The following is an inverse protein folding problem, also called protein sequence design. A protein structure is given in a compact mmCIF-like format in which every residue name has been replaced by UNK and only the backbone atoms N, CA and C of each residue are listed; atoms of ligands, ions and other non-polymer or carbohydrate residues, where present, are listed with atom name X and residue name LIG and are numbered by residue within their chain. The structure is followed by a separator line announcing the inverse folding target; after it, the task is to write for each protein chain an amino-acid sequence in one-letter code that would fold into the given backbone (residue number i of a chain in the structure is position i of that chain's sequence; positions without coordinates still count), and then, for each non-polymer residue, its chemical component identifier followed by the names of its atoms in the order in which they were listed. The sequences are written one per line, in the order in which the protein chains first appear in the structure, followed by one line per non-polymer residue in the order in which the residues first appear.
data_IF_922584504231
#
_entry.id   IF_922584504231
#
_cell.length_a   1.000
_cell.length_b   1.000
_cell.length_c   1.000
_cell.angle_alpha   90.00
_cell.angle_beta   90.00
_cell.angle_gamma   90.00
#
_symmetry.space_group_name_H-M   'P 1'
#
loop_
_entity.id
_entity.type
_entity.pdbx_description
1 polymer ?
#
# COMPACT_ATOMS: atom_id res chain seq x y z
N UNK A 1 -27.30 -14.16 48.96
CA UNK A 1 -25.90 -14.38 48.58
C UNK A 1 -26.07 -13.61 48.18
N UNK A 2 -24.56 -12.41 48.31
CA UNK A 2 -24.50 -10.95 47.74
C UNK A 2 -23.58 -10.57 46.82
N UNK A 3 -23.55 -10.53 45.16
CA UNK A 3 -22.88 -10.35 44.45
C UNK A 3 -22.34 -9.12 44.21
N UNK A 4 -21.21 -9.12 44.68
CA UNK A 4 -19.65 -7.67 45.38
C UNK A 4 -19.71 -7.19 43.37
N UNK A 5 -20.40 -6.34 42.82
CA UNK A 5 -20.28 -5.60 41.73
C UNK A 5 -18.55 -5.00 42.05
N UNK A 6 -17.22 -5.64 41.45
CA UNK A 6 -16.30 -4.98 40.78
C UNK A 6 -16.36 -4.17 39.88
N UNK A 7 -16.51 -2.47 39.91
CA UNK A 7 -16.13 -1.95 38.76
C UNK A 7 -14.71 -1.67 38.82
N UNK A 8 -14.02 -2.41 37.37
CA UNK A 8 -12.82 -2.27 36.64
C UNK A 8 -12.84 -0.74 35.75
N UNK A 9 -11.93 0.17 36.69
CA UNK A 9 -11.85 1.38 36.01
C UNK A 9 -11.13 1.03 34.49
N UNK A 10 -11.29 1.66 33.71
CA UNK A 10 -11.05 1.92 32.06
C UNK A 10 -9.36 2.02 32.20
N UNK A 11 -9.01 0.82 31.20
CA UNK A 11 -7.48 0.92 30.97
C UNK A 11 -7.04 2.02 29.87
N UNK A 12 -6.44 3.29 30.14
CA UNK A 12 -6.22 3.83 29.26
C UNK A 12 -4.84 3.47 28.32
N UNK A 13 -5.12 2.64 27.63
CA UNK A 13 -3.98 2.72 26.47
C UNK A 13 -3.17 3.96 25.76
N UNK A 14 -2.31 4.18 26.56
CA UNK A 14 -1.45 5.53 26.02
C UNK A 14 -0.60 5.12 24.69
N UNK A 15 -1.12 5.54 23.18
CA UNK A 15 -0.51 4.62 22.29
C UNK A 15 0.76 5.81 22.36
N UNK A 16 2.10 4.48 22.58
CA UNK A 16 3.48 5.29 22.57
C UNK A 16 4.32 3.86 21.85
N UNK A 17 4.45 4.19 20.73
CA UNK A 17 5.87 4.04 19.63
C UNK A 17 5.28 2.81 18.94
N UNK A 18 5.33 3.41 17.70
CA UNK A 18 5.86 2.51 16.49
C UNK A 18 7.22 2.13 16.86
N UNK A 19 8.09 0.11 17.51
CA UNK A 19 9.02 -0.14 17.59
C UNK A 19 9.79 0.09 16.90
N UNK A 20 11.26 0.87 16.93
CA UNK A 20 12.63 0.75 15.97
C UNK A 20 13.27 -0.86 16.49
N UNK A 21 12.89 -1.42 16.84
CA UNK A 21 13.59 -2.74 17.59
C UNK A 21 13.28 -3.84 16.34
N UNK A 22 12.79 -3.62 15.44
CA UNK A 22 12.68 -4.47 14.15
C UNK A 22 13.76 -4.42 13.01
N UNK A 23 14.48 -3.00 13.08
CA UNK A 23 15.51 -3.17 12.79
C UNK A 23 17.15 -3.71 13.01
N UNK A 24 16.62 -3.74 14.22
CA UNK A 24 18.19 -4.87 14.40
C UNK A 24 18.57 -6.01 14.28
N UNK A 25 17.52 -6.85 14.23
CA UNK A 25 17.23 -8.53 13.97
C UNK A 25 17.43 -9.21 12.68
N UNK A 26 18.20 -8.32 11.46
CA UNK A 26 18.05 -8.14 10.42
C UNK A 26 19.66 -8.41 9.90
N UNK A 27 20.27 -7.85 10.23
CA UNK A 27 21.69 -7.27 9.97
C UNK A 27 22.81 -8.75 9.88
N UNK A 28 22.62 -9.37 10.10
CA UNK A 28 23.55 -10.56 10.33
C UNK A 28 23.26 -11.59 9.99
N UNK A 29 22.91 -11.51 8.65
CA UNK A 29 23.29 -12.84 7.78
C UNK A 29 23.12 -13.02 6.24
N UNK A 30 24.19 -12.57 5.54
CA UNK A 30 24.73 -12.78 4.38
C UNK A 30 25.70 -13.56 4.02
N UNK A 31 25.41 -14.95 3.53
CA UNK A 31 26.74 -15.67 2.76
C UNK A 31 27.39 -14.73 1.70
N UNK A 32 27.97 -14.51 0.79
CA UNK A 32 28.86 -13.81 -0.18
C UNK A 32 28.49 -14.98 -1.60
N UNK A 33 29.00 -14.94 -2.50
CA UNK A 33 28.75 -15.35 -3.94
C UNK A 33 30.10 -15.70 -3.92
N UNK A 34 30.38 -17.27 -4.37
CA UNK A 34 31.66 -17.44 -5.17
C UNK A 34 32.21 -16.78 -6.25
N UNK A 35 33.18 -16.08 -6.10
CA UNK A 35 33.56 -15.08 -7.54
C UNK A 35 34.01 -16.06 -8.59
N UNK A 36 34.02 -15.63 -9.52
CA UNK A 36 34.53 -15.57 -10.85
C UNK A 36 34.19 -14.67 -11.91
N UNK A 37 35.58 -14.08 -12.61
CA UNK A 37 35.61 -13.42 -13.46
C UNK A 37 36.47 -12.37 -13.70
N UNK A 38 37.62 -12.73 -14.18
CA UNK A 38 38.56 -11.44 -15.13
C UNK A 38 38.93 -11.05 -15.83
N UNK A 39 38.54 -9.76 -15.93
CA UNK A 39 39.27 -9.37 -17.48
C UNK A 39 38.38 -7.97 -17.80
N UNK A 40 39.28 -6.43 -17.95
CA UNK A 40 39.21 -5.79 -17.87
C UNK A 40 39.67 -5.69 -19.37
N UNK A 41 39.26 -4.36 -20.26
CA UNK A 41 39.91 -3.37 -20.61
C UNK A 41 38.78 -2.37 -20.92
N UNK A 42 39.62 -1.19 -20.48
CA UNK A 42 39.72 0.39 -20.97
C UNK A 42 38.97 0.52 -22.35
N UNK A 43 38.32 1.50 -22.55
CA UNK A 43 38.41 2.48 -23.98
C UNK A 43 37.89 3.62 -23.56
N UNK A 44 38.60 5.00 -23.64
CA UNK A 44 38.01 6.51 -24.23
C UNK A 44 37.05 7.20 -23.38
N UNK A 45 37.51 8.39 -23.02
CA UNK A 45 36.72 9.60 -23.41
C UNK A 45 36.85 10.57 -24.54
N UNK A 46 35.72 10.63 -24.32
CA UNK A 46 35.13 11.87 -25.70
C UNK A 46 34.58 13.20 -25.27
N UNK A 47 35.21 14.08 -24.80
CA UNK A 47 35.55 15.70 -25.67
C UNK A 47 33.85 16.10 -24.91
N UNK A 48 34.34 17.35 -24.46
CA UNK A 48 33.38 18.72 -23.90
C UNK A 48 33.06 19.29 -25.23
N UNK A 49 31.89 19.36 -25.72
CA UNK A 49 31.71 20.48 -27.03
C UNK A 49 30.89 22.10 -26.14
N UNK A 50 31.76 22.96 -26.60
CA UNK A 50 31.19 24.24 -25.68
C UNK A 50 30.45 25.25 -26.87
N UNK A 51 29.35 26.24 -26.46
CA UNK A 51 28.92 27.35 -26.36
C UNK A 51 27.76 27.37 -27.09
N UNK A 52 27.24 28.61 -27.90
CA UNK A 52 27.40 30.03 -26.80
C UNK A 52 25.89 31.09 -26.35
N UNK A 53 26.30 31.39 -25.44
CA UNK A 53 25.80 32.61 -25.15
C UNK A 53 24.95 33.35 -26.07
N UNK A 54 23.62 33.93 -25.82
CA UNK A 54 22.90 34.63 -26.77
C UNK A 54 22.54 35.49 -25.44
N UNK A 55 23.26 37.10 -25.33
CA UNK A 55 22.64 37.99 -24.60
C UNK A 55 21.66 38.53 -25.80
N UNK A 56 20.20 39.12 -25.06
CA UNK A 56 19.12 39.56 -25.37
C UNK A 56 19.15 40.39 -24.45
N UNK A 57 19.87 42.07 -24.86
CA UNK A 57 19.04 43.39 -23.81
C UNK A 57 17.62 43.67 -24.46
N UNK A 58 16.54 43.57 -23.62
CA UNK A 58 15.09 43.98 -24.22
C UNK A 58 14.39 44.61 -22.72
N UNK A 59 14.86 46.03 -22.81
CA UNK A 59 13.94 46.97 -21.40
C UNK A 59 12.44 47.12 -21.83
N UNK A 60 11.39 47.04 -21.00
CA UNK A 60 10.28 47.45 -21.42
C UNK A 60 9.77 46.98 -19.86
N UNK A 61 9.67 48.48 -19.25
CA UNK A 61 8.95 49.36 -17.74
C UNK A 61 7.47 48.71 -18.35
N UNK A 62 6.43 47.85 -17.52
CA UNK A 62 4.63 48.01 -18.07
C UNK A 62 4.75 47.65 -16.57
N UNK A 63 3.46 48.30 -16.43
CA UNK A 63 2.51 48.34 -15.02
C UNK A 63 2.73 46.69 -14.56
N UNK A 64 2.54 46.98 -13.39
CA UNK A 64 2.32 45.91 -12.67
C UNK A 64 0.67 45.28 -12.71
N UNK A 65 0.84 43.95 -13.62
CA UNK A 65 0.22 43.16 -12.94
C UNK A 65 0.50 42.17 -11.83
N UNK A 66 -0.03 42.38 -10.96
CA UNK A 66 0.41 40.74 -9.48
C UNK A 66 -0.17 39.51 -10.32
N UNK A 67 0.83 38.70 -10.33
CA UNK A 67 1.37 37.57 -10.82
C UNK A 67 0.16 36.63 -10.72
N UNK A 68 -0.76 36.03 -11.55
CA UNK A 68 -1.76 35.01 -11.22
C UNK A 68 -1.02 33.84 -9.89
N UNK A 69 -2.20 34.30 -8.61
CA UNK A 69 -1.48 33.65 -7.88
C UNK A 69 -1.32 31.75 -7.84
N UNK A 70 0.03 31.58 -7.64
CA UNK A 70 0.04 30.19 -7.63
C UNK A 70 -0.71 28.94 -7.56
N UNK A 71 -0.89 28.46 -8.53
CA UNK A 71 -1.94 27.32 -9.05
C UNK A 71 -1.85 26.49 -7.84
N UNK A 72 -3.16 26.35 -7.03
CA UNK A 72 -3.38 25.40 -5.91
C UNK A 72 -3.04 24.07 -6.51
N UNK A 73 -2.79 23.93 -7.24
CA UNK A 73 -2.39 22.39 -7.72
C UNK A 73 -0.84 22.14 -7.71
N UNK A 74 -0.12 23.34 -7.43
CA UNK A 74 1.61 23.35 -7.42
C UNK A 74 2.10 22.99 -5.75
N UNK A 75 0.93 22.48 -4.62
CA UNK A 75 1.41 22.50 -3.68
C UNK A 75 1.92 21.06 -3.29
N UNK A 76 2.90 20.78 -2.67
CA UNK A 76 3.49 19.28 -2.17
C UNK A 76 2.62 18.53 -1.53
N UNK A 77 2.72 17.14 -1.93
CA UNK A 77 1.89 16.35 -1.52
C UNK A 77 2.49 15.74 -0.12
N UNK A 78 1.67 16.27 0.96
CA UNK A 78 1.78 15.48 2.32
C UNK A 78 2.86 13.83 1.86
N UNK A 79 3.66 13.93 3.12
CA UNK A 79 4.26 12.20 3.26
C UNK A 79 3.10 11.55 3.79
N UNK A 80 2.64 11.75 4.49
CA UNK A 80 1.72 11.05 5.80
C UNK A 80 0.38 11.52 5.41
N UNK A 81 -0.21 10.67 5.77
CA UNK A 81 -2.31 10.46 5.41
C UNK A 81 -2.55 10.55 6.54
N UNK A 82 -3.30 12.03 6.99
CA UNK A 82 -3.74 12.01 8.38
C UNK A 82 -5.38 11.95 8.22
N UNK A 83 -5.60 11.67 6.66
CA UNK A 83 -7.65 11.55 6.61
C UNK A 83 -7.65 9.93 6.67
N UNK A 84 -9.17 10.11 7.56
CA UNK A 84 -9.27 8.80 7.68
C UNK A 84 -10.40 8.59 6.67
N UNK A 85 -10.62 6.46 5.51
CA UNK A 85 -11.17 6.74 4.97
C UNK A 85 -11.94 5.60 5.12
N UNK A 86 -13.26 5.91 5.08
CA UNK A 86 -14.79 5.19 4.86
C UNK A 86 -14.69 4.43 3.80
N UNK A 87 -15.29 3.07 3.94
CA UNK A 87 -15.50 2.11 2.81
C UNK A 87 -16.42 2.97 1.63
N UNK A 88 -16.81 3.85 1.75
CA UNK A 88 -17.12 4.40 0.45
C UNK A 88 -16.13 5.63 -0.35
N UNK A 89 -15.44 6.46 0.37
CA UNK A 89 -14.32 6.56 0.30
C UNK A 89 -13.43 6.24 -0.07
N UNK A 90 -13.08 4.64 0.28
CA UNK A 90 -12.25 4.05 -0.54
C UNK A 90 -12.58 3.08 -1.88
N UNK A 91 -13.92 3.29 -1.96
CA UNK A 91 -14.25 2.89 -3.36
C UNK A 91 -14.17 4.06 -4.20
N UNK A 92 -14.66 4.89 -3.92
CA UNK A 92 -14.45 6.49 -4.96
C UNK A 92 -13.33 6.75 -5.33
N UNK A 93 -11.77 6.51 -4.50
CA UNK A 93 -10.51 6.67 -4.68
C UNK A 93 -10.31 5.10 -5.59
N UNK A 94 -10.34 4.01 -5.53
CA UNK A 94 -9.85 2.79 -6.16
C UNK A 94 -11.01 3.00 -7.48
N UNK A 95 -11.97 3.83 -7.72
CA UNK A 95 -13.15 3.96 -9.13
C UNK A 95 -12.13 4.79 -10.25
N UNK A 96 -11.48 5.59 -9.23
CA UNK A 96 -10.61 6.68 -9.93
C UNK A 96 -9.10 6.17 -10.04
N UNK A 97 -8.75 5.64 -9.59
CA UNK A 97 -7.52 4.51 -9.58
C UNK A 97 -7.77 3.46 -10.53
N UNK A 98 -8.94 2.97 -10.93
CA UNK A 98 -8.76 2.64 -12.51
C UNK A 98 -8.56 2.87 -13.64
N UNK A 99 -9.38 4.24 -13.29
CA UNK A 99 -9.26 5.42 -14.55
C UNK A 99 -7.30 5.73 -15.05
N UNK A 100 -6.84 5.49 -14.38
CA UNK A 100 -5.32 6.00 -14.29
C UNK A 100 -4.50 4.69 -14.69
N UNK A 101 -5.03 3.47 -14.23
CA UNK A 101 -4.32 2.09 -15.15
C UNK A 101 -4.06 2.07 -16.29
N UNK A 102 -4.99 2.44 -17.19
CA UNK A 102 -5.05 2.53 -18.66
C UNK A 102 -3.91 3.78 -19.15
N UNK A 103 -3.54 4.04 -18.74
CA UNK A 103 -3.09 5.52 -18.88
C UNK A 103 -1.03 5.42 -18.70
N UNK A 104 -0.92 4.79 -17.61
CA UNK A 104 0.10 4.06 -16.53
C UNK A 104 0.41 2.53 -17.35
N UNK A 105 -0.63 1.71 -17.63
CA UNK A 105 -0.06 0.17 -17.54
C UNK A 105 -0.31 0.11 -19.42
N UNK A 106 -1.43 0.71 -20.08
CA UNK A 106 -2.00 0.39 -21.00
C UNK A 106 -3.34 0.03 -21.06
N UNK A 107 -3.99 0.30 -22.09
CA UNK A 107 -5.72 0.13 -22.29
C UNK A 107 -5.99 -1.48 -22.00
N UNK A 108 -5.09 -2.06 -22.22
CA UNK A 108 -5.97 -3.61 -21.89
C UNK A 108 -4.92 -4.66 -20.35
N UNK A 109 -4.50 -3.74 -20.15
CA UNK A 109 -3.47 -4.50 -18.79
C UNK A 109 -4.49 -4.72 -17.22
N UNK A 110 -5.09 -5.51 -17.62
CA UNK A 110 -5.63 -5.59 -15.53
C UNK A 110 -4.42 -5.49 -14.94
N UNK A 111 -4.36 -4.83 -13.73
CA UNK A 111 -3.58 -5.14 -12.67
C UNK A 111 -4.50 -5.61 -11.55
N UNK A 112 -3.99 -6.41 -10.74
CA UNK A 112 -3.71 -6.86 -9.84
C UNK A 112 -2.86 -6.89 -8.22
N UNK A 113 -3.57 -6.44 -7.05
CA UNK A 113 -3.00 -6.22 -6.17
C UNK A 113 -3.50 -7.01 -4.99
N UNK A 114 -2.67 -8.09 -4.69
CA UNK A 114 -2.99 -8.46 -2.75
C UNK A 114 -2.16 -7.73 -1.48
N UNK A 115 -3.31 -7.34 -0.91
CA UNK A 115 -3.75 -6.32 0.07
C UNK A 115 -3.99 -6.71 1.31
N UNK A 116 -3.87 -6.11 2.29
CA UNK A 116 -4.04 -6.31 3.65
C UNK A 116 -4.50 -5.05 4.48
N UNK A 117 -5.00 -5.56 6.18
CA UNK A 117 -5.06 -4.62 6.92
C UNK A 117 -6.17 -4.12 6.88
N UNK A 118 -6.65 -2.60 7.30
CA UNK A 118 -7.37 -2.07 7.08
C UNK A 118 -8.45 -1.76 6.20
N UNK A 119 -8.12 -1.77 4.79
CA UNK A 119 -9.12 -1.78 4.20
C UNK A 119 -9.69 -3.12 3.88
N UNK A 120 -9.26 -4.01 3.85
CA UNK A 120 -9.55 -5.30 3.49
C UNK A 120 -11.16 -5.44 4.47
N UNK A 121 -11.03 -5.23 6.05
CA UNK A 121 -11.93 -5.55 6.91
C UNK A 121 -13.16 -4.54 6.02
N UNK A 122 -12.83 -3.05 5.82
CA UNK A 122 -13.71 -2.07 5.23
C UNK A 122 -14.95 -3.13 3.85
N UNK A 123 -13.93 -3.08 2.91
CA UNK A 123 -14.04 -3.64 1.47
C UNK A 123 -14.98 -4.70 1.28
N UNK A 124 -14.15 -6.10 2.37
CA UNK A 124 -14.51 -7.39 1.80
C UNK A 124 -16.23 -7.58 2.45
N UNK A 125 -17.34 -7.85 1.53
CA UNK A 125 -18.97 -8.24 2.12
C UNK A 125 -19.58 -8.97 3.63
N UNK A 126 -18.65 -9.69 3.12
CA UNK A 126 -18.65 -10.97 4.39
C UNK A 126 -18.60 -10.42 5.18
N UNK A 127 -17.39 -9.70 5.85
CA UNK A 127 -16.59 -9.30 6.57
C UNK A 127 -17.52 -8.29 7.23
N UNK A 128 -17.77 -7.04 6.22
CA UNK A 128 -18.44 -5.74 6.80
C UNK A 128 -19.86 -6.19 7.45
N UNK A 129 -20.87 -7.34 6.25
CA UNK A 129 -22.17 -7.27 7.13
C UNK A 129 -21.65 -8.50 8.19
N UNK A 130 -20.78 -9.23 8.48
CA UNK A 130 -20.19 -10.00 10.11
C UNK A 130 -20.19 -8.19 11.10
N UNK A 131 -19.27 -7.59 10.82
CA UNK A 131 -19.15 -6.60 11.46
C UNK A 131 -20.51 -4.95 12.00
N UNK A 132 -21.01 -5.37 10.99
CA UNK A 132 -22.17 -4.88 11.33
C UNK A 132 -23.35 -5.65 12.19
N UNK A 133 -23.26 -6.67 12.10
CA UNK A 133 -24.11 -7.86 13.11
C UNK A 133 -23.64 -8.09 14.35
N UNK A 134 -22.52 -8.16 14.31
CA UNK A 134 -21.78 -8.35 15.83
C UNK A 134 -21.26 -6.53 16.37
N UNK A 135 -21.90 -5.54 16.23
CA UNK A 135 -22.24 -4.72 16.57
C UNK A 135 -23.44 -4.68 17.32
N UNK A 136 -24.32 -4.29 16.46
CA UNK A 136 -26.17 -5.03 16.99
C UNK A 136 -25.69 -6.09 18.09
N UNK A 137 -24.80 -7.34 18.19
CA UNK A 137 -25.29 -8.18 19.34
C UNK A 137 -24.25 -8.18 20.04
N UNK A 138 -23.30 -7.13 20.28
CA UNK A 138 -22.24 -6.85 21.12
C UNK A 138 -21.22 -5.37 21.18
N UNK A 139 -22.64 -4.06 21.40
CA UNK A 139 -22.05 -3.16 21.22
C UNK A 139 -20.97 -2.51 21.95
N UNK A 140 -20.26 -3.23 23.19
CA UNK A 140 -18.37 -2.82 23.47
C UNK A 140 -17.85 -3.07 22.84
N UNK A 141 -17.70 -4.29 21.68
CA UNK A 141 -16.88 -4.56 21.05
C UNK A 141 -16.31 -3.59 19.96
N UNK A 142 -14.67 -3.19 19.73
CA UNK A 142 -14.34 -1.90 18.71
C UNK A 142 -15.25 -2.41 17.53
N UNK A 143 -15.73 -1.94 16.31
CA UNK A 143 -15.73 -2.07 15.13
C UNK A 143 -15.17 -0.98 14.22
N UNK A 144 -14.68 -1.33 13.76
CA UNK A 144 -13.70 -0.71 12.17
C UNK A 144 -14.71 0.00 11.72
N UNK A 145 -14.58 1.38 11.18
CA UNK A 145 -15.57 1.95 10.40
C UNK A 145 -14.41 3.11 9.56
N UNK A 146 -13.40 2.88 9.70
CA UNK A 146 -12.21 3.72 9.20
C UNK A 146 -10.97 2.91 8.89
N UNK A 147 -10.20 3.41 7.83
CA UNK A 147 -8.89 3.27 7.57
C UNK A 147 -7.63 4.51 7.35
N UNK A 148 -6.61 4.48 7.42
CA UNK A 148 -5.67 5.64 6.85
C UNK A 148 -4.96 5.44 5.57
N UNK A 149 -5.44 4.06 5.33
CA UNK A 149 -4.06 3.75 4.16
C UNK A 149 -5.12 1.98 3.54
N UNK A 150 -4.41 1.75 2.46
CA UNK A 150 -4.43 0.38 1.90
C UNK A 150 -2.97 -0.39 1.84
N UNK A 151 -2.76 -1.17 2.90
CA UNK A 151 -1.33 -2.00 2.89
C UNK A 151 -1.33 -2.76 1.43
N UNK A 152 -0.37 -2.94 0.84
CA UNK A 152 -0.47 -4.00 -0.45
C UNK A 152 0.91 -4.38 -0.27
N UNK A 153 1.04 -5.85 -1.32
CA UNK A 153 2.26 -6.38 -1.20
C UNK A 153 2.69 -6.32 -2.49
N UNK A 154 3.92 -5.83 -2.16
CA UNK A 154 4.64 -5.06 -3.44
C UNK A 154 5.72 -5.68 -4.04
N UNK A 155 6.26 -6.34 -3.37
CA UNK A 155 7.35 -7.76 -4.16
C UNK A 155 6.91 -8.27 -5.29
N UNK A 156 5.75 -8.66 -4.60
CA UNK A 156 4.32 -9.98 -5.55
C UNK A 156 4.08 -9.05 -6.87
N UNK A 157 3.54 -7.68 -6.36
CA UNK A 157 2.85 -6.63 -7.85
C UNK A 157 4.04 -6.63 -8.85
N UNK A 158 5.21 -6.08 -8.35
CA UNK A 158 6.33 -6.23 -9.00
C UNK A 158 6.78 -7.23 -10.00
N UNK A 159 6.78 -8.86 -8.97
CA UNK A 159 7.21 -9.74 -9.92
C UNK A 159 6.42 -10.29 -11.11
N UNK A 160 4.84 -9.85 -10.31
CA UNK A 160 3.73 -10.42 -11.86
C UNK A 160 4.19 -9.53 -12.38
N UNK A 161 3.76 -8.29 -12.42
CA UNK A 161 3.74 -6.71 -13.89
C UNK A 161 5.19 -7.23 -14.51
N UNK A 162 6.68 -7.83 -13.60
CA UNK A 162 7.96 -7.69 -14.90
C UNK A 162 7.30 -9.25 -15.07
N UNK A 163 6.98 -9.98 -15.20
CA UNK A 163 7.11 -11.39 -15.73
C UNK A 163 5.22 -11.34 -16.94
N UNK A 164 4.88 -9.88 -16.67
CA UNK A 164 3.82 -9.52 -17.47
C UNK A 164 4.82 -8.87 -19.21
N UNK A 165 5.82 -8.43 -18.67
CA UNK A 165 6.80 -7.31 -19.26
C UNK A 165 6.42 -5.95 -18.76
N UNK A 166 6.24 -5.36 -17.95
CA UNK A 166 6.21 -4.24 -17.18
C UNK A 166 6.93 -4.11 -16.59
N UNK A 167 8.60 -4.17 -16.64
CA UNK A 167 9.46 -3.83 -15.57
C UNK A 167 9.59 -2.39 -14.62
N UNK A 168 9.20 -1.52 -14.73
CA UNK A 168 9.12 0.08 -14.37
C UNK A 168 7.19 -0.19 -13.63
N UNK A 169 6.89 -1.24 -13.75
CA UNK A 169 5.59 -1.47 -12.74
C UNK A 169 5.43 -0.59 -11.53
N UNK A 170 6.45 -0.23 -10.55
CA UNK A 170 6.93 0.22 -9.35
C UNK A 170 6.80 1.49 -9.44
N UNK A 171 7.43 2.03 -10.66
CA UNK A 171 7.59 3.48 -10.44
C UNK A 171 6.11 4.45 -11.01
N UNK A 172 5.78 3.32 -11.84
CA UNK A 172 4.20 3.56 -12.55
C UNK A 172 3.02 3.60 -11.81
N UNK A 173 3.13 2.63 -10.47
CA UNK A 173 2.29 2.39 -9.35
C UNK A 173 2.74 4.02 -8.61
N UNK A 174 3.89 4.08 -8.53
CA UNK A 174 3.79 5.04 -7.50
C UNK A 174 3.26 6.68 -7.87
N UNK A 175 3.16 6.81 -9.26
CA UNK A 175 2.55 7.63 -9.99
C UNK A 175 1.19 8.09 -9.87
N UNK A 176 0.56 6.44 -9.94
CA UNK A 176 -1.02 6.53 -9.56
C UNK A 176 -1.51 6.71 -7.75
N UNK A 177 -0.63 6.21 -7.32
CA UNK A 177 -0.42 6.58 -5.92
C UNK A 177 -0.37 8.19 -5.78
N UNK A 178 0.38 8.89 -6.16
CA UNK A 178 0.63 9.98 -6.36
C UNK A 178 -0.33 11.34 -6.93
N UNK A 179 -0.79 10.95 -7.72
CA UNK A 179 -1.88 11.75 -8.37
C UNK A 179 -3.29 11.21 -7.87
N UNK A 180 -3.55 10.20 -7.45
CA UNK A 180 -4.37 9.89 -6.32
C UNK A 180 -4.61 11.11 -5.02
N UNK A 181 -3.41 10.79 -4.52
CA UNK A 181 -3.11 11.91 -3.33
C UNK A 181 -3.03 13.35 -3.38
N UNK A 182 -2.95 14.08 -4.46
CA UNK A 182 -3.14 15.27 -5.11
C UNK A 182 -4.75 15.62 -5.55
N UNK A 183 -5.59 14.60 -5.97
CA UNK A 183 -6.78 14.36 -6.38
C UNK A 183 -7.62 14.83 -5.38
N UNK A 184 -7.62 13.48 -4.02
CA UNK A 184 -7.83 13.36 -2.58
C UNK A 184 -7.61 14.02 -1.23
N UNK A 185 -6.48 14.83 -1.55
CA UNK A 185 -5.86 16.08 -0.83
C UNK A 185 -5.28 14.40 0.20
N UNK A 186 -4.74 13.24 0.45
CA UNK A 186 -4.18 12.12 0.95
C UNK A 186 -2.82 12.55 0.77
N UNK A 187 -2.28 12.55 2.23
CA UNK A 187 -0.58 11.67 1.74
C UNK A 187 -0.26 10.73 1.18
N UNK A 188 1.24 10.64 0.78
CA UNK A 188 1.38 9.82 -0.11
C UNK A 188 1.58 8.16 0.33
N UNK A 189 1.59 7.65 1.38
CA UNK A 189 1.35 6.88 2.20
C UNK A 189 -0.35 6.33 2.08
N UNK A 190 -1.03 6.95 1.42
CA UNK A 190 -2.57 6.17 1.67
C UNK A 190 -2.73 4.91 0.78
N UNK A 191 -1.69 4.83 0.22
CA UNK A 191 -1.50 3.26 -0.27
C UNK A 191 0.34 2.73 0.00
N UNK A 192 0.50 2.22 0.70
CA UNK A 192 1.86 1.91 1.09
C UNK A 192 1.92 0.21 1.22
N UNK A 193 3.14 0.07 1.33
CA UNK A 193 4.07 -1.15 1.31
C UNK A 193 5.08 -1.46 2.61
N UNK A 194 4.70 -0.88 3.27
CA UNK A 194 6.01 -0.61 4.73
C UNK A 194 5.89 -2.34 5.23
N UNK A 195 4.47 -3.05 5.13
CA UNK A 195 4.45 -4.34 5.86
C UNK A 195 5.57 -5.12 4.93
N UNK A 196 5.67 -5.26 3.95
CA UNK A 196 6.55 -5.87 3.00
C UNK A 196 8.20 -6.65 3.77
N UNK A 197 8.39 -5.54 4.29
CA UNK A 197 9.90 -5.70 5.05
C UNK A 197 9.76 -6.42 6.16
N UNK A 198 8.64 -7.11 6.64
CA UNK A 198 8.68 -7.78 7.76
C UNK A 198 8.12 -9.24 7.17
N UNK A 199 7.35 -9.41 6.25
CA UNK A 199 7.01 -10.38 5.50
C UNK A 199 8.17 -11.51 5.02
N UNK A 200 7.80 -12.87 5.17
CA UNK A 200 8.47 -14.09 5.47
C UNK A 200 8.71 -14.09 4.06
N UNK A 201 9.78 -14.60 3.23
CA UNK A 201 9.98 -15.40 1.84
C UNK A 201 9.44 -17.13 2.32
N UNK A 202 9.15 -17.94 1.43
CA UNK A 202 9.04 -19.27 1.44
C UNK A 202 10.19 -19.77 -0.11
N UNK A 203 10.71 -21.13 0.13
CA UNK A 203 11.34 -21.51 -0.76
C UNK A 203 10.88 -22.82 -1.50
N UNK A 204 10.58 -22.91 -2.66
CA UNK A 204 9.63 -24.30 -3.52
C UNK A 204 10.61 -25.16 -3.21
N UNK A 205 10.46 -26.82 -3.75
CA UNK A 205 11.39 -28.18 -3.14
C UNK A 205 12.76 -27.47 -4.43
N UNK A 206 12.69 -26.69 -5.37
CA UNK A 206 13.96 -26.40 -6.04
C UNK A 206 14.73 -25.59 -5.64
N UNK A 207 14.52 -25.20 -4.10
CA UNK A 207 15.26 -24.00 -4.19
C UNK A 207 14.87 -22.92 -4.59
N UNK A 208 13.68 -21.99 -5.27
CA UNK A 208 13.23 -20.73 -5.39
C UNK A 208 12.81 -20.32 -4.89
N UNK A 209 12.93 -18.87 -4.25
CA UNK A 209 12.07 -18.25 -3.46
C UNK A 209 10.65 -17.45 -4.01
N UNK A 210 9.97 -17.53 -3.43
CA UNK A 210 8.75 -17.31 -3.66
C UNK A 210 7.98 -16.35 -2.19
N UNK A 211 7.14 -15.76 -2.55
CA UNK A 211 5.83 -15.06 -1.59
C UNK A 211 4.78 -15.85 -0.94
N UNK A 212 4.82 -16.22 0.33
CA UNK A 212 3.40 -17.45 0.44
C UNK A 212 2.50 -16.97 0.51
N UNK A 213 2.11 -15.33 1.23
CA UNK A 213 1.07 -14.86 1.11
C UNK A 213 -0.16 -14.35 -0.29
N UNK A 214 0.91 -14.15 -1.06
CA UNK A 214 0.63 -13.92 -2.56
C UNK A 214 0.08 -14.88 -3.27
N UNK A 215 1.03 -16.36 -3.20
CA UNK A 215 0.78 -17.27 -3.63
C UNK A 215 -0.25 -18.34 -3.05
N UNK A 216 -0.41 -17.85 -1.75
CA UNK A 216 -2.09 -18.22 -0.96
C UNK A 216 -3.06 -17.94 -1.46
N UNK A 217 -3.04 -16.49 -1.79
CA UNK A 217 -3.97 -15.20 -2.15
C UNK A 217 -4.90 -15.49 -3.44
N UNK A 218 -3.65 -15.96 -4.31
CA UNK A 218 -3.68 -15.88 -5.82
C UNK A 218 -4.39 -17.25 -5.98
N UNK A 219 -4.61 -18.20 -5.29
CA UNK A 219 -5.27 -19.59 -5.63
C UNK A 219 -6.97 -19.10 -5.89
N UNK A 220 -7.21 -20.51 -7.19
CA UNK A 220 -8.87 -19.88 -7.57
C UNK A 220 -9.81 -19.62 -6.84
N UNK A 221 -9.52 -20.61 -5.53
CA UNK A 221 -11.02 -20.38 -4.57
C UNK A 221 -10.54 -18.92 -4.26
N UNK A 222 -9.36 -18.81 -3.89
CA UNK A 222 -8.74 -17.73 -2.69
C UNK A 222 -9.72 -16.35 -3.79
N UNK A 223 -8.78 -16.58 -4.72
CA UNK A 223 -9.38 -15.22 -6.24
C UNK A 223 -11.16 -15.12 -5.72
N UNK A 224 -12.03 -15.90 -5.63
CA UNK A 224 -12.97 -15.97 -5.95
C UNK A 224 -13.61 -15.62 -4.27
N UNK A 225 -13.06 -16.44 -3.39
CA UNK A 225 -13.76 -15.82 -2.02
C UNK A 225 -13.28 -14.23 -1.39
N UNK A 226 -12.02 -13.98 -1.92
CA UNK A 226 -11.41 -12.54 -1.26
C UNK A 226 -11.17 -11.56 -2.16
N UNK A 227 -11.96 -12.00 -3.42
CA UNK A 227 -11.82 -10.00 -3.87
C UNK A 227 -12.79 -9.09 -3.41
N UNK A 228 -12.13 -8.27 -2.87
CA UNK A 228 -12.46 -7.14 -2.12
C UNK A 228 -13.07 -5.97 -2.85
N UNK A 229 -12.38 -6.03 -4.07
CA UNK A 229 -12.81 -5.11 -5.42
C UNK A 229 -12.25 -5.31 -6.72
N UNK A 230 -13.56 -5.10 -7.60
CA UNK A 230 -13.05 -5.34 -8.87
C UNK A 230 -13.67 -4.02 -9.37
N UNK A 231 -12.81 -2.97 -10.10
CA UNK A 231 -13.39 -1.91 -10.79
C UNK A 231 -14.48 -1.99 -11.86
N UNK A 232 -15.36 -0.88 -11.78
CA UNK A 232 -16.19 -1.23 -13.07
C UNK A 232 -15.22 -1.42 -14.81
N UNK A 233 -14.38 -1.15 -15.00
CA UNK A 233 -13.65 -0.93 -16.12
C UNK A 233 -12.53 -2.74 -16.45
N UNK A 234 -12.64 -2.99 -15.12
CA UNK A 234 -12.14 -4.51 -14.48
C UNK A 234 -10.64 -4.27 -15.04
N UNK A 235 -10.05 -3.29 -14.93
CA UNK A 235 -8.51 -3.17 -15.61
C UNK A 235 -8.09 -3.01 -13.96
N UNK A 236 -8.16 -2.61 -12.76
CA UNK A 236 -8.06 -2.72 -10.93
C UNK A 236 -8.80 -4.10 -10.48
N UNK A 237 -8.07 -4.75 -10.09
CA UNK A 237 -8.85 -5.63 -8.96
C UNK A 237 -7.74 -6.43 -7.78
N UNK A 238 -8.13 -5.93 -6.47
CA UNK A 238 -7.76 -5.80 -5.15
C UNK A 238 -8.30 -7.13 -4.50
N UNK A 239 -7.25 -8.35 -4.15
CA UNK A 239 -7.41 -9.42 -3.19
C UNK A 239 -7.19 -9.04 -2.29
N UNK A 240 -7.62 -9.59 -0.93
CA UNK A 240 -7.26 -9.33 0.05
C UNK A 240 -6.60 -10.84 0.57
N UNK A 241 -5.20 -10.89 1.47
CA UNK A 241 -4.80 -11.82 1.93
C UNK A 241 -5.97 -12.92 2.75
N UNK A 242 -5.50 -13.85 2.87
CA UNK A 242 -6.32 -15.15 2.75
C UNK A 242 -6.31 -14.85 4.57
N UNK A 243 -7.69 -15.18 5.65
CA UNK A 243 -8.16 -15.18 6.68
C UNK A 243 -6.80 -15.21 7.44
N UNK A 244 -6.25 -16.35 7.35
CA UNK A 244 -5.22 -16.94 8.12
C UNK A 244 -4.13 -15.93 8.30
N UNK A 245 -3.73 -15.49 7.27
CA UNK A 245 -2.65 -14.51 6.61
C UNK A 245 -2.71 -13.48 7.79
N UNK A 246 -4.54 -12.97 7.34
CA UNK A 246 -4.69 -11.40 7.60
C UNK A 246 -4.55 -11.41 9.12
N UNK A 247 -4.92 -12.67 9.94
CA UNK A 247 -4.37 -13.04 11.35
C UNK A 247 -3.36 -12.53 11.87
N UNK A 248 -3.08 -13.75 11.41
CA UNK A 248 -0.87 -13.84 11.29
C UNK A 248 -0.31 -12.42 11.41
N UNK A 249 -1.03 -11.19 10.56
CA UNK A 249 -0.13 -10.00 10.61
C UNK A 249 -0.93 -9.15 11.15
N UNK A 250 -1.71 -8.97 11.83
CA UNK A 250 -2.62 -8.59 13.00
C UNK A 250 -1.79 -9.14 14.29
N UNK A 251 -1.94 -9.86 14.11
CA UNK A 251 -1.05 -10.39 15.93
C UNK A 251 0.63 -10.04 15.85
N UNK A 252 1.36 -10.08 14.33
CA UNK A 252 2.95 -9.18 14.50
C UNK A 252 3.01 -8.10 15.09
N UNK A 253 1.73 -6.86 14.42
CA UNK A 253 1.68 -6.06 15.10
C UNK A 253 0.76 -4.86 15.74
N UNK A 254 0.12 -6.05 16.19
CA UNK A 254 -0.96 -6.34 16.97
C UNK A 254 -1.80 -4.42 17.77
N UNK A 255 -2.57 -3.91 17.12
CA UNK A 255 -2.99 -2.71 17.64
C UNK A 255 -4.34 -2.66 18.19
N UNK A 256 -5.52 -1.34 18.50
CA UNK A 256 -6.52 -1.19 19.61
C UNK A 256 -7.63 -1.95 18.36
N UNK A 257 -7.62 -1.38 16.93
CA UNK A 257 -9.02 -2.57 17.02
C UNK A 257 -8.69 -4.03 16.24
N UNK A 258 -7.30 -4.59 16.20
CA UNK A 258 -6.88 -5.77 15.46
C UNK A 258 -8.09 -7.09 16.46
N UNK A 259 -7.93 -6.63 17.79
CA UNK A 259 -9.01 -7.71 18.70
C UNK A 259 -10.46 -8.05 17.99
N UNK A 260 -11.17 -7.05 17.45
CA UNK A 260 -12.32 -6.94 16.93
C UNK A 260 -12.31 -7.39 15.26
N UNK A 261 -10.98 -6.99 14.40
CA UNK A 261 -10.62 -7.68 13.29
C UNK A 261 -11.05 -8.77 13.07
N UNK A 262 -9.92 -9.69 14.44
CA UNK A 262 -9.38 -10.74 14.69
C UNK A 262 -10.90 -11.63 14.80
N UNK A 263 -11.55 -11.23 15.54
CA UNK A 263 -12.76 -12.16 16.17
C UNK A 263 -13.42 -12.39 14.72
N UNK A 264 -13.51 -11.09 13.92
CA UNK A 264 -14.38 -11.02 12.86
C UNK A 264 -13.89 -12.51 11.46
N UNK A 265 -12.32 -12.32 11.38
CA UNK A 265 -11.49 -13.32 10.29
C UNK A 265 -11.91 -14.26 10.95
N UNK A 266 -12.13 -15.13 12.41
CA UNK A 266 -11.97 -16.48 12.55
C UNK A 266 -13.31 -16.95 12.93
N UNK A 267 -14.40 -16.23 12.02
CA UNK A 267 -15.89 -16.06 12.33
C UNK A 267 -15.92 -16.99 11.04
#
# INVERSE_FOLDING_TARGET
MSIVDRHQSPVTWQTHNRHPALHQLLQSSSPAPPGSGAGTPSIAAVTAGSQPSRHYYGSSYGSGARPPSTSVYDAPVPAKNERELTRETLREILDYFSQLVPRHFGPNRPIRLVVHGGACMLLHEGIYKLSVQQQQMSPHLPRRTTTRDVDYIHRSFVTEMTSMGVPDAASRLAECVKAIARRFGLGLDWMNSDADIALPYAYDPQGKPYDPIYHASIQANNIDLHTIYTSPNKLLTLISVTPFWAVSLKLVRYVKWDPGDICLLLR
#
